data_IF_891050863119
#
_entry.id   IF_891050863119
#
_cell.length_a   1.000
_cell.length_b   1.000
_cell.length_c   1.000
_cell.angle_alpha   90.00
_cell.angle_beta   90.00
_cell.angle_gamma   90.00
#
_symmetry.space_group_name_H-M   'P 1'
#
loop_
_entity.id
_entity.type
_entity.pdbx_description
1 polymer ?
#
# COMPACT_ATOMS: atom_id res chain seq x y z
N UNK A 1 39.29 12.05 20.18
CA UNK A 1 39.09 12.33 18.88
C UNK A 1 38.19 10.94 18.11
N UNK A 2 38.58 9.62 18.79
CA UNK A 2 37.94 8.42 18.22
C UNK A 2 36.25 8.04 18.78
N UNK A 3 36.15 8.95 20.11
CA UNK A 3 35.03 8.49 20.68
C UNK A 3 33.87 9.57 19.87
N UNK A 4 34.37 10.65 19.35
CA UNK A 4 33.54 11.79 18.87
C UNK A 4 32.91 10.93 17.43
N UNK A 5 33.72 10.24 16.84
CA UNK A 5 33.77 9.62 15.06
C UNK A 5 32.69 8.72 15.28
N UNK A 6 32.64 8.05 16.39
CA UNK A 6 31.88 6.67 16.53
C UNK A 6 30.31 7.66 16.97
N UNK A 7 29.88 8.77 17.22
CA UNK A 7 28.64 9.42 17.65
C UNK A 7 28.29 10.25 16.48
N UNK A 8 29.34 10.62 15.17
CA UNK A 8 28.65 10.87 14.10
C UNK A 8 28.19 9.54 13.03
N UNK A 9 28.14 8.55 13.04
CA UNK A 9 28.36 7.61 12.24
C UNK A 9 25.93 7.25 11.96
N UNK A 10 25.44 7.45 12.95
CA UNK A 10 24.38 7.21 12.76
C UNK A 10 23.59 8.51 12.07
N UNK A 11 24.34 9.98 11.89
CA UNK A 11 23.83 10.56 11.14
C UNK A 11 24.20 10.81 9.77
N UNK A 12 24.69 10.55 9.68
CA UNK A 12 25.33 9.86 7.91
C UNK A 12 24.02 8.67 7.04
N UNK A 13 23.76 7.87 7.81
CA UNK A 13 22.69 7.06 7.44
C UNK A 13 20.80 7.56 7.49
N UNK A 14 21.01 8.39 7.86
CA UNK A 14 19.24 9.53 7.93
C UNK A 14 19.00 9.89 6.23
N UNK A 15 19.84 10.18 5.42
CA UNK A 15 19.82 10.76 4.12
C UNK A 15 19.16 9.95 3.07
N UNK A 16 19.08 8.88 3.47
CA UNK A 16 18.59 7.77 1.85
C UNK A 16 17.34 7.83 1.91
N UNK A 17 16.32 8.39 2.97
CA UNK A 17 14.88 8.66 2.91
C UNK A 17 14.21 9.42 2.33
N UNK A 18 15.11 9.90 1.13
CA UNK A 18 14.04 11.72 0.97
C UNK A 18 12.89 11.02 0.05
N UNK A 19 11.89 12.13 0.40
CA UNK A 19 10.38 11.71 -0.14
C UNK A 19 9.95 13.17 -0.91
N UNK A 20 9.97 13.10 -2.31
CA UNK A 20 9.71 14.05 -3.11
C UNK A 20 8.83 14.01 -3.83
N UNK A 21 8.35 15.32 -4.40
CA UNK A 21 6.95 14.89 -6.06
C UNK A 21 8.26 14.66 -6.84
N UNK A 22 7.44 13.67 -8.37
CA UNK A 22 8.30 12.93 -8.82
C UNK A 22 7.93 14.19 -10.11
N UNK A 23 9.46 14.65 -10.96
CA UNK A 23 9.05 15.09 -11.66
C UNK A 23 9.58 14.46 -12.64
N UNK A 24 8.78 14.82 -13.95
CA UNK A 24 9.28 13.50 -15.59
C UNK A 24 11.36 13.98 -15.96
N UNK A 25 12.05 12.77 -16.24
CA UNK A 25 13.34 13.76 -16.67
C UNK A 25 13.46 14.80 -17.70
N UNK A 26 13.87 14.96 -17.28
CA UNK A 26 14.50 16.46 -18.79
C UNK A 26 14.38 16.00 -20.14
N UNK A 27 13.63 16.95 -20.51
CA UNK A 27 12.87 16.74 -21.97
C UNK A 27 12.11 15.95 -22.00
N UNK A 28 11.48 15.46 -20.70
CA UNK A 28 10.17 14.14 -21.09
C UNK A 28 8.87 15.19 -20.61
N UNK A 29 7.85 15.03 -21.22
CA UNK A 29 6.26 15.12 -20.99
C UNK A 29 5.67 14.32 -20.08
N UNK A 30 4.83 14.94 -19.36
CA UNK A 30 3.80 13.30 -19.07
C UNK A 30 2.86 13.09 -20.59
N UNK A 31 2.05 11.76 -20.53
CA UNK A 31 1.48 11.08 -21.48
C UNK A 31 0.56 12.00 -21.55
N UNK A 32 -0.10 12.16 -22.95
CA UNK A 32 -1.35 12.92 -22.72
C UNK A 32 -2.77 12.36 -22.31
N UNK A 33 -3.91 13.31 -22.29
CA UNK A 33 -4.79 12.72 -21.78
C UNK A 33 -5.20 12.07 -22.19
N UNK A 34 -6.31 10.90 -21.78
CA UNK A 34 -7.21 9.59 -21.68
C UNK A 34 -8.21 10.17 -22.98
N UNK A 35 -8.88 9.68 -23.35
CA UNK A 35 -9.76 9.30 -24.11
C UNK A 35 -10.79 9.65 -22.80
N UNK A 36 -11.68 11.07 -22.72
CA UNK A 36 -12.43 11.59 -22.03
C UNK A 36 -12.24 12.36 -20.84
N UNK A 37 -11.11 12.88 -20.61
CA UNK A 37 -10.55 13.59 -19.88
C UNK A 37 -9.50 14.79 -20.54
N UNK A 38 -9.99 16.72 -19.67
CA UNK A 38 -9.38 17.50 -20.52
C UNK A 38 -8.07 17.00 -20.51
N UNK A 39 -7.15 16.96 -19.40
CA UNK A 39 -5.55 17.12 -18.70
C UNK A 39 -5.26 15.43 -18.32
N UNK A 40 -3.78 15.82 -18.40
CA UNK A 40 -3.18 14.88 -18.57
C UNK A 40 -3.02 14.36 -16.90
N UNK A 41 -3.01 12.79 -17.15
CA UNK A 41 -3.16 12.81 -15.44
C UNK A 41 -1.17 12.64 -14.49
N UNK A 42 -1.73 13.18 -13.31
CA UNK A 42 -0.79 13.28 -12.53
C UNK A 42 0.18 12.38 -12.37
N UNK A 43 1.87 12.57 -11.58
CA UNK A 43 2.28 12.06 -11.37
C UNK A 43 1.84 11.06 -10.53
N UNK A 44 1.20 11.16 -9.25
CA UNK A 44 0.25 10.21 -8.35
C UNK A 44 -0.48 9.59 -8.83
N UNK A 45 -1.84 9.86 -9.74
CA UNK A 45 -2.43 9.07 -10.47
C UNK A 45 -1.61 7.53 -11.42
N UNK A 46 -0.28 8.34 -12.50
CA UNK A 46 0.24 7.20 -13.24
C UNK A 46 1.01 6.59 -11.67
N UNK A 47 1.18 6.50 -10.69
CA UNK A 47 1.59 5.57 -9.86
C UNK A 47 0.54 4.96 -9.47
N UNK A 48 -0.73 5.23 -9.57
CA UNK A 48 -2.04 4.27 -8.54
C UNK A 48 -1.99 3.19 -8.83
N UNK A 49 -2.12 2.07 -8.51
CA UNK A 49 -2.17 0.76 -9.40
C UNK A 49 -3.50 0.47 -9.41
N UNK A 50 -3.60 -0.04 -10.82
CA UNK A 50 -5.11 -0.37 -11.38
C UNK A 50 -5.68 -1.77 -10.08
N UNK A 51 -6.76 -1.82 -9.93
CA UNK A 51 -7.56 -2.97 -8.98
C UNK A 51 -7.17 -4.31 -9.45
N UNK A 52 -6.83 -4.44 -10.61
CA UNK A 52 -6.75 -5.68 -11.25
C UNK A 52 -5.06 -5.56 -11.23
N UNK A 53 -3.81 -4.67 -11.04
CA UNK A 53 -3.12 -4.96 -10.77
C UNK A 53 -2.20 -5.41 -9.41
N UNK A 54 -3.35 -4.97 -8.11
CA UNK A 54 -3.05 -5.34 -7.00
C UNK A 54 -4.37 -5.56 -6.63
N UNK A 55 -5.07 -7.07 -6.83
CA UNK A 55 -6.19 -7.19 -6.61
C UNK A 55 -6.20 -7.59 -5.04
N UNK A 56 -7.16 -7.20 -4.04
CA UNK A 56 -7.50 -7.47 -2.56
C UNK A 56 -7.12 -9.35 -2.75
N UNK A 57 -6.11 -9.74 -1.60
CA UNK A 57 -6.00 -10.86 -1.53
C UNK A 57 -7.63 -11.60 -0.44
N UNK A 58 -8.06 -12.24 -1.23
CA UNK A 58 -8.99 -13.11 -0.30
C UNK A 58 -8.78 -13.49 0.69
N UNK A 59 -7.58 -13.41 1.59
CA UNK A 59 -6.78 -13.29 3.11
C UNK A 59 -8.53 -12.98 3.64
N UNK A 60 -9.33 -13.87 3.76
CA UNK A 60 -10.22 -14.32 4.86
C UNK A 60 -9.63 -14.55 5.86
N UNK A 61 -8.88 -14.22 6.30
CA UNK A 61 -8.26 -14.54 7.56
C UNK A 61 -8.36 -13.27 8.94
N UNK A 62 -8.57 -12.25 8.37
CA UNK A 62 -9.33 -11.31 9.55
C UNK A 62 -10.64 -11.41 9.59
N UNK A 63 -11.44 -11.95 8.61
CA UNK A 63 -13.04 -12.03 8.94
C UNK A 63 -13.03 -13.12 9.74
N UNK A 64 -12.06 -14.43 9.67
CA UNK A 64 -12.34 -15.78 10.34
C UNK A 64 -12.25 -14.81 12.20
N UNK A 65 -11.80 -14.23 12.42
CA UNK A 65 -11.69 -13.73 14.13
C UNK A 65 -13.11 -13.03 14.09
N UNK A 66 -13.84 -12.68 13.81
CA UNK A 66 -14.97 -12.62 14.20
C UNK A 66 -15.69 -13.52 14.66
N UNK A 67 -16.41 -13.54 15.98
CA UNK A 67 -17.49 -14.10 16.69
C UNK A 67 -18.46 -14.95 15.99
N UNK A 68 -18.40 -16.16 15.92
CA UNK A 68 -19.58 -17.00 14.98
C UNK A 68 -21.05 -16.49 15.87
N UNK A 69 -22.20 -16.50 15.32
CA UNK A 69 -23.23 -16.50 16.06
C UNK A 69 -23.61 -18.15 16.30
N UNK A 70 -24.20 -18.05 17.22
CA UNK A 70 -24.90 -19.90 17.90
C UNK A 70 -25.70 -20.23 17.06
N UNK A 71 -25.30 -21.47 16.51
CA UNK A 71 -26.05 -22.07 15.56
C UNK A 71 -27.24 -22.85 15.88
N UNK A 72 -28.27 -22.35 14.78
CA UNK A 72 -30.08 -22.47 15.70
C UNK A 72 -30.12 -24.77 15.50
N UNK A 73 -29.16 -24.97 14.57
CA UNK A 73 -29.18 -26.74 14.20
C UNK A 73 -28.26 -27.45 14.94
N UNK A 74 -27.50 -26.99 15.94
CA UNK A 74 -26.76 -27.65 16.58
C UNK A 74 -28.04 -28.17 17.98
N UNK A 75 -29.31 -28.88 18.07
CA UNK A 75 -29.86 -29.67 18.44
C UNK A 75 -29.17 -30.98 19.11
N UNK A 76 -29.43 -31.14 20.20
CA UNK A 76 -29.49 -32.15 20.89
C UNK A 76 -29.72 -33.47 20.30
N UNK A 77 -28.95 -35.10 20.26
CA UNK A 77 -29.50 -35.94 19.60
C UNK A 77 -31.06 -36.46 20.31
N UNK A 78 -31.55 -37.10 19.39
CA UNK A 78 -33.23 -37.64 19.82
C UNK A 78 -33.16 -38.58 20.78
N UNK A 79 -33.52 -37.83 22.05
CA UNK A 79 -33.83 -39.15 23.00
C UNK A 79 -34.63 -40.76 22.44
N UNK A 80 -33.99 -41.63 22.75
CA UNK A 80 -35.09 -43.41 22.30
C UNK A 80 -35.73 -43.55 23.16
#
# INVERSE_FOLDING_TARGET
MTRYLLAFTPLLLAACAQQADLTPMAGQRLPPAPYGRVDPPSPRELLQLDPQAAPPRSDELRSRSEERADDPFDLPPPEN
#
